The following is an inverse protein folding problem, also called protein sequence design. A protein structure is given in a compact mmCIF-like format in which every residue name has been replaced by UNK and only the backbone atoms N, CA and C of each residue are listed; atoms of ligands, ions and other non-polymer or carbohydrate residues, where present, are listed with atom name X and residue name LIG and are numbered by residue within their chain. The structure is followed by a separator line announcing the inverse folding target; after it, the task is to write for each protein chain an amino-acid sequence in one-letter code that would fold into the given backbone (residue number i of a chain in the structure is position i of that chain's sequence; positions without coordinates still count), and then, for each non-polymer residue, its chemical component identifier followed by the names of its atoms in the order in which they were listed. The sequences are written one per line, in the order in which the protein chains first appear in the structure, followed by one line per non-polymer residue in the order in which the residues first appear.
data_IF_784125847399
#
_entry.id   IF_784125847399
#
_cell.length_a   1.000
_cell.length_b   1.000
_cell.length_c   1.000
_cell.angle_alpha   90.00
_cell.angle_beta   90.00
_cell.angle_gamma   90.00
#
_symmetry.space_group_name_H-M   'P 1'
#
loop_
_entity.id
_entity.type
_entity.pdbx_description
1 polymer ?
#
# COMPACT_ATOMS: atom_id res chain seq x y z
N UNK A 1 -1.26 -23.82 -2.49
CA UNK A 1 -0.24 -22.57 -3.06
C UNK A 1 0.89 -22.78 -1.98
N UNK A 2 2.14 -22.49 -2.75
CA UNK A 2 2.85 -22.59 -1.75
C UNK A 2 3.20 -21.19 -0.91
N UNK A 3 3.73 -21.47 0.46
CA UNK A 3 4.49 -20.31 1.14
C UNK A 3 4.97 -19.56 0.60
N UNK A 4 4.88 -17.86 0.85
CA UNK A 4 5.55 -17.39 0.83
C UNK A 4 6.94 -17.07 1.56
N UNK A 5 7.14 -17.55 2.08
CA UNK A 5 8.34 -17.84 3.64
C UNK A 5 9.09 -18.70 3.10
N UNK A 6 10.65 -18.91 3.20
CA UNK A 6 11.78 -19.79 3.35
C UNK A 6 11.13 -20.97 4.35
N UNK A 7 10.37 -20.88 5.18
CA UNK A 7 10.23 -22.43 6.15
C UNK A 7 9.58 -21.25 7.33
N UNK A 8 9.41 -21.96 8.74
CA UNK A 8 8.18 -22.23 9.63
C UNK A 8 9.27 -21.29 10.60
N UNK A 9 10.07 -21.08 10.59
CA UNK A 9 11.14 -20.26 11.72
C UNK A 9 10.74 -18.79 10.74
N UNK A 10 11.43 -18.53 9.47
CA UNK A 10 11.22 -17.41 8.40
C UNK A 10 9.69 -17.16 9.39
N UNK A 11 9.36 -17.58 9.08
CA UNK A 11 7.59 -17.18 9.06
C UNK A 11 7.54 -16.34 10.93
N UNK A 12 7.89 -17.20 11.36
CA UNK A 12 7.57 -16.76 13.16
C UNK A 12 8.52 -15.41 13.24
N UNK A 13 9.84 -15.54 12.72
CA UNK A 13 10.57 -14.03 12.45
C UNK A 13 10.28 -13.02 11.89
N UNK A 14 9.31 -12.98 11.14
CA UNK A 14 8.53 -11.57 10.65
C UNK A 14 7.22 -11.63 11.13
N UNK A 15 6.35 -12.76 11.80
CA UNK A 15 5.06 -12.53 12.74
C UNK A 15 5.97 -11.81 14.33
N UNK A 16 7.20 -11.77 14.86
CA UNK A 16 7.32 -11.45 15.81
C UNK A 16 7.65 -10.22 15.21
N UNK A 17 8.64 -9.46 14.84
CA UNK A 17 9.08 -8.52 14.07
C UNK A 17 7.94 -7.67 13.71
N UNK A 18 6.79 -7.71 13.18
CA UNK A 18 5.68 -7.20 13.24
C UNK A 18 4.68 -7.30 14.30
N UNK A 19 4.68 -8.01 15.51
CA UNK A 19 4.20 -7.86 16.75
C UNK A 19 5.08 -6.85 17.57
N UNK A 20 6.26 -6.99 17.69
CA UNK A 20 7.17 -6.22 18.66
C UNK A 20 7.12 -4.55 18.00
N UNK A 21 6.80 -4.44 16.43
CA UNK A 21 6.79 -3.17 16.39
C UNK A 21 5.24 -2.57 16.81
N UNK A 22 4.10 -3.12 16.57
CA UNK A 22 2.59 -3.28 17.19
C UNK A 22 2.53 -3.07 18.88
N UNK A 23 3.76 -3.74 19.44
CA UNK A 23 3.54 -3.60 20.50
C UNK A 23 4.28 -1.85 21.17
N UNK A 24 5.17 -1.78 20.61
CA UNK A 24 6.07 -0.41 20.78
C UNK A 24 5.59 1.12 20.31
N UNK A 25 4.02 0.47 19.65
CA UNK A 25 3.54 1.29 19.00
C UNK A 25 2.64 2.68 19.89
N UNK A 26 3.27 3.50 20.59
CA UNK A 26 2.54 4.27 21.30
C UNK A 26 0.83 4.86 21.41
N UNK A 27 0.55 5.10 19.56
CA UNK A 27 -0.76 5.79 19.38
C UNK A 27 -1.78 3.82 19.83
N UNK A 28 -2.88 4.73 20.70
CA UNK A 28 -3.80 3.64 20.46
C UNK A 28 -4.49 2.86 19.15
N UNK A 29 -4.36 1.76 19.35
CA UNK A 29 -4.55 0.96 18.11
C UNK A 29 -5.29 -0.64 18.37
N UNK A 30 -5.71 -1.16 17.68
CA UNK A 30 -6.58 -2.37 17.77
C UNK A 30 -6.12 -3.23 16.72
N UNK A 31 -6.12 -4.49 17.29
CA UNK A 31 -5.19 -5.76 15.74
C UNK A 31 -6.57 -6.50 15.71
N UNK A 32 -6.89 -6.65 14.93
CA UNK A 32 -8.26 -7.94 14.62
C UNK A 32 -7.74 -8.94 13.55
N UNK A 33 -8.23 -10.15 13.61
CA UNK A 33 -8.00 -11.36 12.69
C UNK A 33 -9.47 -11.61 11.80
N UNK A 34 -9.26 -11.47 10.85
CA UNK A 34 -10.71 -11.65 9.92
C UNK A 34 -10.94 -12.92 8.79
N UNK A 35 -11.49 -13.33 8.75
CA UNK A 35 -11.58 -14.31 8.02
C UNK A 35 -12.47 -14.06 6.69
N UNK A 36 -11.37 -14.31 5.28
CA UNK A 36 -11.63 -14.10 3.97
C UNK A 36 -11.69 -14.99 2.89
N UNK A 37 -11.67 -15.44 1.75
CA UNK A 37 -11.52 -16.64 1.27
C UNK A 37 -10.45 -16.05 0.31
N UNK A 38 -9.51 -15.13 0.43
CA UNK A 38 -7.78 -15.26 0.54
C UNK A 38 -6.69 -15.84 2.07
N UNK A 39 -7.54 -16.10 3.29
CA UNK A 39 -7.50 -16.82 4.58
C UNK A 39 -6.95 -15.58 5.30
N UNK A 40 -6.60 -16.05 6.74
CA UNK A 40 -6.89 -15.13 7.37
C UNK A 40 -6.05 -13.44 7.20
N UNK A 41 -7.08 -12.38 7.29
CA UNK A 41 -6.31 -11.54 7.26
C UNK A 41 -6.29 -10.16 8.72
N UNK A 42 -4.94 -9.64 8.39
CA UNK A 42 -4.72 -8.86 10.10
C UNK A 42 -5.47 -7.66 9.52
N UNK A 43 -5.67 -6.51 10.46
CA UNK A 43 -6.42 -5.90 10.16
C UNK A 43 -6.01 -4.48 11.46
N UNK A 44 -5.12 -3.87 11.18
CA UNK A 44 -5.48 -3.02 12.17
C UNK A 44 -6.39 -1.52 12.34
N UNK A 45 -6.83 -1.39 13.57
CA UNK A 45 -7.67 0.45 14.08
C UNK A 45 -7.11 1.19 14.44
N UNK A 46 -6.94 2.31 13.91
CA UNK A 46 -6.24 3.60 14.48
C UNK A 46 -6.89 5.00 14.77
N UNK A 47 -6.88 5.33 16.00
CA UNK A 47 -7.76 6.37 15.66
C UNK A 47 -9.15 6.49 15.88
N UNK A 48 -10.24 7.22 15.57
CA UNK A 48 -11.74 7.45 16.02
C UNK A 48 -12.41 5.92 15.58
N UNK A 49 -12.83 5.45 16.58
CA UNK A 49 -13.61 3.94 16.27
C UNK A 49 -14.35 4.45 14.51
N UNK A 50 -14.63 3.27 13.68
CA UNK A 50 -15.26 3.63 11.97
C UNK A 50 -17.14 3.68 12.49
N UNK A 51 -17.28 4.59 11.82
CA UNK A 51 -18.80 4.67 12.35
C UNK A 51 -19.91 4.53 10.64
N UNK A 52 -20.83 4.12 10.61
CA UNK A 52 -21.49 4.21 9.29
C UNK A 52 -21.86 5.52 8.78
N UNK A 53 -21.88 7.02 9.40
CA UNK A 53 -21.77 8.10 8.86
C UNK A 53 -20.50 8.96 8.79
N UNK A 54 -19.44 8.03 9.26
CA UNK A 54 -18.22 8.55 9.12
C UNK A 54 -17.61 7.86 7.96
N UNK A 55 -16.74 8.58 6.62
CA UNK A 55 -15.97 7.89 5.80
C UNK A 55 -14.73 7.32 7.06
N UNK A 56 -14.45 6.33 6.60
CA UNK A 56 -13.19 5.23 7.13
C UNK A 56 -11.76 5.23 6.10
N UNK A 57 -11.07 6.14 6.63
CA UNK A 57 -9.50 5.92 5.69
C UNK A 57 -9.27 4.65 5.83
N UNK A 58 -9.18 3.89 4.40
CA UNK A 58 -8.76 2.57 4.30
C UNK A 58 -7.51 2.36 3.85
N UNK A 59 -5.60 2.26 4.46
CA UNK A 59 -4.92 2.11 3.77
C UNK A 59 -4.79 0.46 3.40
N UNK A 60 -4.19 0.59 2.03
CA UNK A 60 -3.77 -1.03 1.65
C UNK A 60 -2.17 -0.80 1.01
N UNK A 61 -1.29 -1.30 1.61
CA UNK A 61 0.26 -1.35 1.58
C UNK A 61 1.15 -2.03 0.34
N UNK A 62 1.92 -1.47 0.14
CA UNK A 62 2.66 -1.84 -0.61
C UNK A 62 3.27 -3.45 -1.02
N UNK A 63 4.08 -3.58 -1.75
CA UNK A 63 5.18 -5.00 -1.63
C UNK A 63 6.12 -5.21 -1.10
N UNK A 64 5.92 -6.07 -0.28
CA UNK A 64 6.72 -5.96 0.95
C UNK A 64 6.64 -5.52 2.19
N UNK A 65 5.40 -4.32 2.54
CA UNK A 65 5.02 -4.42 3.38
C UNK A 65 3.83 -4.58 4.15
N UNK A 66 3.44 -3.99 5.31
CA UNK A 66 2.22 -4.16 6.13
C UNK A 66 1.62 -3.03 6.95
N UNK A 67 0.92 -3.29 7.44
CA UNK A 67 0.66 -2.31 8.79
C UNK A 67 1.60 -2.02 9.81
N UNK A 68 1.96 -2.99 10.22
CA UNK A 68 3.47 -2.25 10.89
C UNK A 68 4.14 -1.23 10.47
N UNK A 69 4.29 -1.49 8.85
CA UNK A 69 5.70 -0.31 8.67
C UNK A 69 4.82 0.63 8.28
N UNK A 70 3.49 0.96 8.52
CA UNK A 70 2.79 1.96 7.83
C UNK A 70 2.11 2.75 8.93
N UNK A 71 3.00 2.51 10.34
CA UNK A 71 2.58 3.08 11.40
C UNK A 71 2.52 4.63 11.29
N UNK A 72 3.61 5.62 10.63
CA UNK A 72 3.83 6.52 10.59
C UNK A 72 2.75 7.58 9.88
N UNK A 73 2.51 7.08 8.62
CA UNK A 73 1.42 7.59 8.18
C UNK A 73 0.04 7.09 8.81
N UNK A 74 -0.06 5.85 8.91
CA UNK A 74 -1.72 5.73 9.53
C UNK A 74 -1.67 6.97 10.90
N UNK A 75 -0.77 6.97 11.94
CA UNK A 75 -0.69 8.17 12.76
C UNK A 75 -1.05 9.51 12.31
N UNK A 76 -0.61 10.16 10.90
CA UNK A 76 -1.14 11.54 10.47
C UNK A 76 -2.50 11.32 10.11
N UNK A 77 -2.95 9.80 9.36
CA UNK A 77 -4.57 9.70 9.28
C UNK A 77 -5.20 9.99 9.91
N UNK A 78 -4.62 9.10 10.45
CA UNK A 78 -5.89 8.62 12.31
C UNK A 78 -5.94 10.16 13.15
N UNK A 79 -5.15 10.94 13.24
CA UNK A 79 -5.32 12.12 13.95
C UNK A 79 -6.72 12.93 13.32
N UNK A 80 -7.35 12.46 11.85
CA UNK A 80 -8.53 13.38 11.31
C UNK A 80 -9.28 12.40 11.06
N UNK A 81 -9.49 11.22 10.93
CA UNK A 81 -10.51 10.16 10.51
C UNK A 81 -10.02 8.75 10.99
N UNK A 82 -11.57 8.07 11.57
CA UNK A 82 -11.10 6.57 11.56
C UNK A 82 -10.03 6.19 10.31
N UNK A 83 -9.32 5.43 10.71
CA UNK A 83 -8.04 4.59 10.23
C UNK A 83 -7.95 3.43 10.19
N UNK A 84 -7.93 2.63 9.12
CA UNK A 84 -7.95 1.40 9.05
C UNK A 84 -6.94 0.63 7.94
N UNK A 85 -5.98 -0.15 8.69
CA UNK A 85 -4.92 -0.61 7.73
C UNK A 85 -4.37 -1.90 7.65
N UNK A 86 -4.73 -2.27 6.28
CA UNK A 86 -4.67 -4.15 6.28
C UNK A 86 -3.47 -4.96 5.93
N UNK A 87 -3.05 -5.81 6.45
CA UNK A 87 -2.23 -6.66 6.09
C UNK A 87 -2.30 -7.40 4.84
N UNK A 88 -1.88 -7.05 3.86
CA UNK A 88 -2.16 -7.93 2.18
C UNK A 88 -1.52 -9.64 2.59
N UNK A 89 -2.59 -10.45 2.32
CA UNK A 89 -2.53 -11.74 2.08
C UNK A 89 -1.14 -12.16 1.09
N UNK A 90 -0.71 -12.75 1.26
CA UNK A 90 0.71 -13.34 0.51
C UNK A 90 2.07 -11.79 0.55
N UNK A 91 1.79 -11.41 1.26
CA UNK A 91 3.14 -10.36 1.87
C UNK A 91 3.64 -10.43 3.13
N UNK A 92 4.87 -10.57 3.22
CA UNK A 92 5.42 -10.39 4.25
C UNK A 92 4.53 -9.67 5.85
N UNK A 93 3.62 -10.23 6.60
CA UNK A 93 3.22 -9.43 7.68
C UNK A 93 2.29 -10.60 8.52
N UNK A 94 1.10 -9.89 9.22
CA UNK A 94 0.62 -11.23 10.21
C UNK A 94 -0.71 -11.67 9.14
N UNK A 95 -0.97 -11.25 8.05
CA UNK A 95 -2.02 -12.06 7.60
C UNK A 95 -1.45 -13.28 6.91
N UNK A 96 -2.39 -14.23 5.87
CA UNK A 96 -2.33 -15.23 5.43
C UNK A 96 -1.07 -15.37 4.47
N UNK A 97 -0.38 -16.40 4.29
CA UNK A 97 1.09 -16.17 3.50
C UNK A 97 1.42 -16.94 2.14
N UNK A 98 -0.51 -16.91 1.92
CA UNK A 98 -0.29 -17.73 0.15
C UNK A 98 -1.06 -16.57 -0.85
N UNK A 99 -0.27 -16.89 -1.72
CA UNK A 99 -1.20 -16.25 -3.19
C UNK A 99 -1.44 -17.39 -4.39
N UNK A 100 -2.27 -16.52 -4.91
CA UNK A 100 -2.52 -17.54 -6.33
C UNK A 100 -0.98 -17.06 -7.27
N UNK A 101 -0.49 -18.32 -7.90
CA UNK A 101 0.50 -17.80 -9.35
C UNK A 101 -0.24 -16.89 -9.76
N UNK A 102 -1.02 -16.98 -10.73
CA UNK A 102 -2.03 -16.14 -11.24
C UNK A 102 -3.40 -15.73 -11.18
N UNK A 103 -3.81 -14.88 -11.76
CA UNK A 103 -5.15 -13.97 -11.56
C UNK A 103 -5.04 -13.39 -9.94
N UNK A 104 -3.73 -12.95 -9.84
CA UNK A 104 -3.89 -12.15 -8.67
C UNK A 104 -4.76 -10.64 -8.80
N UNK A 105 -4.68 -10.25 -9.58
CA UNK A 105 -5.18 -8.56 -9.58
C UNK A 105 -6.89 -9.07 -8.90
N UNK A 106 -8.00 -10.28 -9.68
CA UNK A 106 -9.00 -10.19 -9.23
C UNK A 106 -9.09 -11.02 -7.79
N UNK A 107 -8.07 -11.43 -7.84
CA UNK A 107 -8.13 -11.95 -6.65
C UNK A 107 -8.09 -11.35 -5.26
N UNK A 108 -7.11 -10.38 -5.20
CA UNK A 108 -6.78 -9.09 -4.25
C UNK A 108 -8.46 -8.34 -4.63
N UNK A 109 -8.53 -8.12 -5.69
CA UNK A 109 -9.88 -7.16 -5.64
C UNK A 109 -11.20 -7.68 -4.82
N UNK A 110 -11.54 -9.15 -5.07
CA UNK A 110 -12.43 -9.74 -4.11
C UNK A 110 -11.81 -9.81 -2.76
N UNK A 111 -10.85 -10.21 -2.37
CA UNK A 111 -10.63 -9.91 -1.31
C UNK A 111 -10.40 -8.79 -0.44
N UNK A 112 -10.48 -7.35 -1.04
CA UNK A 112 -10.60 -6.31 -0.38
C UNK A 112 -11.77 -6.06 -0.30
N UNK A 113 -12.67 -6.31 -1.32
CA UNK A 113 -14.39 -5.98 -0.99
C UNK A 113 -14.82 -6.79 0.06
N UNK A 114 -14.30 -8.06 0.19
CA UNK A 114 -14.78 -8.99 1.34
C UNK A 114 -14.08 -8.60 3.32
N UNK A 115 -13.13 -8.04 2.71
CA UNK A 115 -12.46 -7.00 3.94
C UNK A 115 -13.23 -5.66 4.16
N UNK A 116 -13.26 -4.78 3.50
CA UNK A 116 -14.22 -3.92 3.82
C UNK A 116 -15.91 -3.85 4.19
N UNK A 117 -16.41 -5.05 3.76
CA UNK A 117 -17.28 -5.69 4.28
C UNK A 117 -17.91 -5.67 5.61
N UNK A 118 -16.47 -6.66 6.01
CA UNK A 118 -16.44 -6.89 7.40
C UNK A 118 -15.93 -5.70 8.17
N UNK A 119 -14.82 -5.03 7.82
CA UNK A 119 -14.33 -3.82 9.03
C UNK A 119 -14.84 -2.26 8.62
N UNK A 120 -15.44 -1.89 7.76
CA UNK A 120 -16.12 -0.79 7.18
C UNK A 120 -17.53 -0.66 7.48
N UNK A 121 -18.08 -0.18 8.47
CA UNK A 121 -19.50 -0.30 8.87
C UNK A 121 -20.40 1.02 7.85
N UNK A 122 -19.87 2.07 7.14
CA UNK A 122 -20.01 3.24 6.50
C UNK A 122 -19.26 3.15 4.98
N UNK A 123 -19.03 4.67 4.83
CA UNK A 123 -18.52 5.02 2.95
C UNK A 123 -16.99 4.63 3.68
N UNK A 124 -16.03 4.37 2.68
CA UNK A 124 -14.74 4.20 2.96
C UNK A 124 -14.05 4.96 1.61
N UNK A 125 -12.82 5.96 2.05
CA UNK A 125 -11.93 6.46 0.83
C UNK A 125 -10.64 5.62 1.10
N UNK A 126 -10.27 4.60 0.07
CA UNK A 126 -9.46 3.66 -0.02
C UNK A 126 -8.20 4.19 -0.32
N UNK A 127 -6.73 4.14 0.13
CA UNK A 127 -5.86 4.96 -0.02
C UNK A 127 -4.56 3.60 -0.61
N UNK A 128 -3.80 3.12 -1.73
CA UNK A 128 -3.37 2.14 -1.60
C UNK A 128 -1.70 2.55 -2.67
N UNK A 129 -0.96 2.08 -1.84
CA UNK A 129 0.32 2.43 -2.34
C UNK A 129 1.18 1.45 -3.24
N UNK A 130 1.60 1.89 -4.12
CA UNK A 130 2.39 0.94 -5.03
C UNK A 130 1.55 -0.37 -5.58
N UNK A 131 1.82 -1.35 -5.03
CA UNK A 131 0.42 -2.79 -5.23
C UNK A 131 -0.30 -2.51 -4.63
N UNK A 132 -0.63 -2.16 -3.41
CA UNK A 132 -1.95 -1.46 -2.70
C UNK A 132 -2.66 -0.70 -3.82
N UNK A 133 -2.06 0.38 -4.47
CA UNK A 133 -2.81 0.76 -5.78
C UNK A 133 -3.34 0.03 -6.97
N UNK A 134 -2.91 -0.64 -7.58
CA UNK A 134 -3.27 -2.08 -8.28
C UNK A 134 -4.54 -2.73 -7.31
N UNK A 135 -4.45 -3.10 -6.06
CA UNK A 135 -5.26 -3.96 -5.52
C UNK A 135 -6.89 -3.19 -5.44
N UNK A 136 -6.48 -1.37 -4.70
CA UNK A 136 -7.69 -0.83 -4.87
C UNK A 136 -8.17 -0.75 -6.35
N UNK A 137 -7.34 -0.57 -7.31
CA UNK A 137 -8.16 -0.77 -8.58
C UNK A 137 -8.48 -1.52 -9.20
N UNK A 138 -8.28 -2.77 -8.50
CA UNK A 138 -9.17 -4.25 -8.90
C UNK A 138 -10.06 -4.17 -8.13
N UNK A 139 -10.58 -3.86 -7.06
CA UNK A 139 -11.96 -3.71 -6.04
C UNK A 139 -13.32 -2.94 -6.60
N UNK A 140 -14.33 -3.52 -6.41
CA UNK A 140 -15.49 -2.35 -6.93
C UNK A 140 -16.31 -3.06 -6.07
N UNK A 141 -16.28 -2.23 -4.82
CA UNK A 141 -17.10 -2.01 -4.24
C UNK A 141 -18.57 -1.07 -3.53
N UNK A 142 -19.60 -0.96 -3.32
CA UNK A 142 -20.09 0.26 -2.88
C UNK A 142 -19.97 0.95 -1.70
N UNK A 143 -18.76 0.20 -1.03
CA UNK A 143 -18.57 1.11 -0.06
C UNK A 143 -17.34 2.31 -0.37
N UNK A 144 -16.73 1.73 -1.23
CA UNK A 144 -15.67 2.80 -2.38
C UNK A 144 -16.42 4.05 -2.80
N UNK A 145 -16.09 4.93 -1.76
CA UNK A 145 -16.72 6.20 -2.38
C UNK A 145 -15.89 7.46 -2.42
N UNK A 146 -14.15 6.92 -2.43
CA UNK A 146 -13.00 7.85 -3.21
C UNK A 146 -12.02 6.43 -3.35
N UNK A 147 -11.12 7.07 -4.05
CA UNK A 147 -9.60 6.55 -4.32
C UNK A 147 -8.33 6.95 -4.16
N UNK A 148 -7.32 6.93 -3.33
CA UNK A 148 -6.06 7.91 -3.43
C UNK A 148 -5.34 6.78 -3.72
N UNK A 149 -4.54 6.97 -4.92
CA UNK A 149 -3.70 5.94 -5.48
C UNK A 149 -2.35 6.47 -5.85
N UNK A 150 -1.36 6.04 -4.44
CA UNK A 150 0.07 6.93 -4.35
C UNK A 150 1.37 6.11 -5.33
N UNK A 151 1.70 6.35 -5.72
CA UNK A 151 2.67 5.47 -6.65
C UNK A 151 2.75 4.40 -7.36
N UNK A 152 1.05 4.54 -7.79
CA UNK A 152 0.34 3.18 -7.76
C UNK A 152 0.57 2.37 -9.16
N UNK A 153 0.73 1.04 -8.78
CA UNK A 153 1.28 -0.15 -9.68
C UNK A 153 -0.31 -0.33 -10.19
N UNK A 154 -0.62 -0.94 -11.81
CA UNK A 154 -1.63 -1.27 -12.25
C UNK A 154 -1.74 -0.51 -13.04
N UNK A 155 -2.08 1.05 -13.42
CA UNK A 155 -1.98 1.83 -14.27
C UNK A 155 -0.75 1.43 -15.74
N UNK A 156 0.43 1.07 -15.11
CA UNK A 156 1.69 1.59 -15.89
C UNK A 156 2.26 0.20 -15.70
N UNK A 157 3.39 -0.24 -16.43
CA UNK A 157 3.97 -1.16 -16.10
C UNK A 157 5.49 -0.68 -15.29
N UNK A 158 6.04 -1.28 -14.67
CA UNK A 158 7.10 -0.25 -13.32
C UNK A 158 8.16 -0.85 -14.12
N UNK A 159 9.16 0.62 -14.07
CA UNK A 159 10.48 0.57 -14.59
C UNK A 159 11.12 0.24 -13.30
N UNK A 160 12.34 -0.58 -14.07
CA UNK A 160 13.58 -1.17 -13.00
C UNK A 160 14.83 -0.51 -13.80
N UNK A 161 15.03 0.68 -13.26
CA UNK A 161 16.18 1.38 -13.61
C UNK A 161 17.58 -0.05 -13.76
N UNK A 162 18.75 0.07 -14.34
CA UNK A 162 19.94 -0.85 -13.81
C UNK A 162 20.68 -0.23 -12.24
N UNK A 163 20.56 1.16 -12.24
CA UNK A 163 20.78 1.14 -10.86
C UNK A 163 20.02 0.56 -9.80
N UNK A 164 18.66 0.34 -10.04
CA UNK A 164 18.17 -0.25 -8.80
C UNK A 164 18.56 -1.58 -8.80
N UNK A 165 18.59 -2.35 -9.92
CA UNK A 165 18.83 -3.91 -10.25
C UNK A 165 20.27 -3.87 -9.22
N UNK A 166 21.28 -3.33 -9.82
CA UNK A 166 22.89 -3.22 -8.64
C UNK A 166 22.66 -3.56 -7.89
N UNK A 167 21.69 -2.54 -7.25
CA UNK A 167 21.31 -2.41 -5.74
C UNK A 167 20.84 -3.67 -4.95
N UNK A 168 19.47 -4.00 -5.92
CA UNK A 168 18.67 -5.30 -5.30
C UNK A 168 19.39 -6.42 -5.29
N UNK A 169 19.97 -6.84 -6.71
CA UNK A 169 20.97 -8.41 -6.54
C UNK A 169 21.77 -8.30 -5.77
N UNK A 170 22.60 -7.37 -5.18
CA UNK A 170 23.22 -7.56 -3.52
C UNK A 170 22.96 -7.91 -2.66
N UNK A 171 21.98 -7.41 -2.54
CA UNK A 171 20.69 -7.76 -1.16
C UNK A 171 19.79 -8.49 -1.31
N UNK A 172 19.82 -9.35 -2.32
CA UNK A 172 19.08 -10.46 -2.01
C UNK A 172 19.66 -11.85 -1.66
N UNK A 173 21.26 -11.66 -2.65
CA UNK A 173 22.27 -12.57 -2.42
C UNK A 173 22.67 -12.80 -1.20
N UNK A 174 22.65 -11.54 -0.75
CA UNK A 174 23.10 -11.24 0.95
C UNK A 174 22.65 -10.60 1.73
N UNK A 175 21.30 -10.86 2.53
CA UNK A 175 20.94 -9.65 2.80
C UNK A 175 21.33 -8.94 3.82
N UNK A 176 21.29 -7.54 4.16
CA UNK A 176 21.74 -7.32 5.39
C UNK A 176 21.39 -5.67 5.44
N UNK A 177 21.31 -4.90 6.73
CA UNK A 177 20.51 -3.55 6.85
C UNK A 177 21.56 -2.81 5.94
N UNK A 178 22.77 -2.67 5.81
CA UNK A 178 23.24 -1.70 4.99
C UNK A 178 22.99 -1.65 3.41
N UNK A 179 22.74 -3.19 2.93
CA UNK A 179 22.17 -3.66 1.59
C UNK A 179 21.03 -2.79 1.33
N UNK A 180 19.96 -3.27 2.19
CA UNK A 180 18.55 -2.95 2.07
C UNK A 180 18.50 -1.25 1.82
N UNK A 181 19.32 -0.96 3.16
CA UNK A 181 19.17 0.72 2.88
C UNK A 181 19.84 1.25 1.50
N UNK A 182 20.91 0.63 0.92
CA UNK A 182 20.87 0.87 -0.88
C UNK A 182 20.00 1.09 -1.30
N UNK A 183 19.38 -0.21 -1.31
CA UNK A 183 18.32 -0.23 -2.07
C UNK A 183 17.06 0.71 -1.84
N UNK A 184 16.47 1.39 -0.81
CA UNK A 184 15.89 2.39 -0.47
C UNK A 184 16.21 3.50 -0.78
N UNK A 185 17.41 3.94 -0.69
CA UNK A 185 18.37 5.01 -1.08
C UNK A 185 17.95 5.21 -2.46
N UNK A 186 17.55 4.56 -3.08
CA UNK A 186 17.16 4.89 -4.54
C UNK A 186 15.63 4.86 -4.66
N UNK A 187 14.78 5.27 -3.85
CA UNK A 187 13.24 5.00 -3.93
C UNK A 187 12.87 5.94 -3.49
N UNK A 188 13.92 6.95 -2.40
CA UNK A 188 13.39 8.42 -2.06
C UNK A 188 13.89 9.25 -2.84
N UNK A 189 13.74 10.25 -2.49
CA UNK A 189 14.17 11.65 -2.99
C UNK A 189 15.74 11.94 -3.24
N UNK A 190 16.58 12.50 -3.99
CA UNK A 190 17.55 13.20 -3.82
C UNK A 190 17.63 13.60 -2.15
N UNK A 191 18.75 13.25 -1.62
CA UNK A 191 18.93 13.23 0.18
C UNK A 191 17.78 13.03 0.81
N UNK A 192 16.67 12.56 0.22
CA UNK A 192 15.82 11.75 1.53
C UNK A 192 16.09 11.06 2.46
N UNK A 193 15.51 11.35 3.57
CA UNK A 193 16.39 10.40 4.93
C UNK A 193 15.67 8.46 4.23
N UNK A 194 16.21 7.27 4.66
CA UNK A 194 15.90 5.70 4.37
C UNK A 194 15.60 5.96 5.82
N UNK A 195 14.01 5.47 6.44
CA UNK A 195 13.84 4.88 7.80
C UNK A 195 14.52 4.03 7.97
N UNK A 196 15.53 3.51 9.61
CA UNK A 196 16.56 2.95 9.82
C UNK A 196 15.33 1.37 9.77
N UNK A 197 15.01 1.52 10.78
CA UNK A 197 13.66 0.41 11.11
C UNK A 197 13.09 -0.27 9.39
N UNK A 198 12.74 0.64 8.15
CA UNK A 198 12.47 -0.56 7.04
C UNK A 198 13.55 -0.70 6.41
N UNK A 199 14.67 -0.52 6.59
CA UNK A 199 16.04 -1.17 6.48
C UNK A 199 16.22 -2.10 7.11
N UNK A 200 15.85 -2.76 8.43
CA UNK A 200 15.78 -3.63 8.93
C UNK A 200 14.90 -4.52 8.20
N UNK A 201 13.57 -4.19 8.54
CA UNK A 201 12.41 -4.91 7.79
C UNK A 201 12.93 -5.58 6.57
N UNK A 202 13.19 -4.73 5.51
CA UNK A 202 13.75 -5.14 4.00
C UNK A 202 14.80 -6.36 4.36
N UNK A 203 15.90 -5.95 5.04
CA UNK A 203 16.91 -6.97 5.50
C UNK A 203 16.15 -8.41 5.89
N UNK A 204 14.96 -8.18 6.94
CA UNK A 204 14.63 -9.41 7.34
C UNK A 204 13.49 -9.94 5.93
N UNK A 205 12.93 -9.24 5.26
CA UNK A 205 12.19 -9.66 4.12
C UNK A 205 12.69 -10.51 3.39
N UNK A 206 14.10 -10.18 2.65
CA UNK A 206 14.86 -10.92 1.86
C UNK A 206 15.46 -11.91 2.00
N UNK A 207 15.64 -12.13 3.69
CA UNK A 207 16.18 -13.20 3.96
C UNK A 207 15.26 -14.31 4.37
N UNK A 208 13.79 -14.17 4.86
CA UNK A 208 13.24 -14.86 4.88
C UNK A 208 12.16 -15.40 4.12
N UNK A 209 11.54 -14.36 2.40
CA UNK A 209 10.51 -14.10 2.14
C UNK A 209 11.07 -14.51 0.43
N UNK A 210 10.41 -15.18 -0.15
CA UNK A 210 9.79 -15.22 -1.71
C UNK A 210 10.01 -14.34 -2.22
N UNK A 211 10.42 -13.57 -3.05
CA UNK A 211 10.43 -12.02 -4.07
C UNK A 211 9.36 -12.64 -4.95
N UNK A 212 8.71 -11.21 -4.70
CA UNK A 212 7.10 -11.23 -5.61
C UNK A 212 7.75 -10.56 -6.79
N UNK A 213 7.33 -10.45 -8.19
CA UNK A 213 7.32 -9.57 -9.36
C UNK A 213 6.23 -8.90 -9.18
N UNK A 214 6.27 -6.99 -9.60
CA UNK A 214 5.70 -6.20 -9.63
C UNK A 214 4.37 -6.98 -10.44
N UNK A 215 2.98 -6.24 -10.13
CA UNK A 215 1.63 -6.55 -10.88
C UNK A 215 1.75 -5.83 -12.48
N UNK A 216 1.41 -6.66 -13.57
CA UNK A 216 1.05 -6.03 -14.80
C UNK A 216 0.03 -5.14 -14.80
N UNK A 217 -0.03 -3.80 -15.64
CA UNK A 217 -0.87 -3.09 -15.99
C UNK A 217 -2.57 -3.67 -15.63
N UNK A 218 -3.40 -3.37 -15.23
CA UNK A 218 -4.46 -3.72 -15.57
C UNK A 218 -5.31 -3.27 -16.31
N UNK A 219 -6.56 -3.71 -16.84
CA UNK A 219 -7.42 -4.16 -18.55
C UNK A 219 -7.97 -2.51 -18.29
N UNK A 220 -7.91 -1.97 -19.24
CA UNK A 220 -8.27 -0.60 -19.78
C UNK A 220 -9.71 -0.03 -19.13
N UNK A 221 -10.22 -1.57 -19.77
CA UNK A 221 -11.93 -1.61 -19.05
C UNK A 221 -12.16 -1.55 -17.82
N UNK A 222 -11.26 -2.14 -16.95
CA UNK A 222 -11.01 -2.42 -15.62
C UNK A 222 -11.31 -1.14 -15.03
N UNK A 223 -10.39 -0.14 -15.31
CA UNK A 223 -9.74 1.23 -14.82
C UNK A 223 -10.96 1.94 -15.46
N UNK A 224 -11.12 2.07 -16.68
CA UNK A 224 -12.28 2.97 -16.81
C UNK A 224 -13.65 2.75 -16.12
N UNK A 225 -13.96 1.65 -15.37
CA UNK A 225 -14.97 1.75 -14.78
C UNK A 225 -14.79 1.92 -13.21
N UNK A 226 -13.29 2.55 -12.84
CA UNK A 226 -13.06 3.56 -11.52
C UNK A 226 -13.41 4.39 -11.92
N UNK A 227 -14.07 5.37 -13.16
CA UNK A 227 -14.34 6.53 -12.92
C UNK A 227 -15.48 6.79 -12.15
N UNK A 228 -16.24 6.41 -11.80
CA UNK A 228 -17.51 6.52 -11.14
C UNK A 228 -17.54 6.94 -9.46
N UNK A 229 -16.42 7.31 -9.17
CA UNK A 229 -16.52 7.81 -7.96
C UNK A 229 -15.04 8.77 -8.28
N UNK A 230 -14.93 9.52 -6.95
CA UNK A 230 -13.72 11.01 -7.16
C UNK A 230 -12.09 9.78 -6.76
N UNK A 231 -11.21 9.83 -7.95
CA UNK A 231 -10.40 9.26 -7.90
C UNK A 231 -9.11 10.25 -8.15
N UNK A 232 -8.14 10.35 -6.96
CA UNK A 232 -6.79 10.89 -7.27
C UNK A 232 -5.53 10.37 -7.58
N UNK A 233 -5.04 10.36 -8.24
CA UNK A 233 -3.64 9.80 -7.93
C UNK A 233 -2.35 10.60 -8.21
N UNK A 234 -1.31 10.05 -7.40
CA UNK A 234 -0.08 11.05 -6.88
C UNK A 234 1.65 10.35 -7.17
N UNK A 235 1.88 10.53 -7.50
CA UNK A 235 3.54 10.08 -7.36
C UNK A 235 4.72 11.24 -7.19
N UNK A 236 5.57 10.68 -6.73
CA UNK A 236 7.07 11.26 -6.02
C UNK A 236 7.70 11.61 -7.44
N UNK A 237 8.06 12.91 -8.12
CA UNK A 237 9.19 13.58 -8.81
C UNK A 237 10.11 12.58 -9.16
N UNK A 238 10.52 12.05 -8.07
CA UNK A 238 12.12 11.10 -8.29
C UNK A 238 11.41 10.19 -7.86
N UNK A 239 10.05 9.26 -8.31
CA UNK A 239 9.90 8.00 -8.16
C UNK A 239 10.27 6.97 -9.44
N UNK A 240 11.63 6.34 -8.98
CA UNK A 240 11.93 5.65 -9.94
C UNK A 240 11.34 4.50 -10.93
N UNK A 241 10.30 3.97 -10.15
CA UNK A 241 9.58 3.19 -10.99
C UNK A 241 7.85 3.28 -11.55
N UNK A 242 7.82 4.36 -11.10
CA UNK A 242 6.32 4.95 -11.89
C UNK A 242 6.79 6.28 -11.50
N UNK A 243 7.66 7.04 -12.70
CA UNK A 243 8.08 8.32 -13.08
C UNK A 243 6.89 9.52 -13.31
N UNK A 244 6.84 10.78 -13.14
CA UNK A 244 5.72 11.21 -13.37
C UNK A 244 4.91 11.39 -14.91
N UNK A 245 6.07 11.37 -15.99
CA UNK A 245 6.10 11.44 -17.22
C UNK A 245 5.27 10.19 -17.98
N UNK A 246 5.23 9.35 -17.22
CA UNK A 246 4.59 8.17 -17.80
C UNK A 246 3.54 7.48 -17.27
N UNK A 247 3.03 7.78 -15.55
CA UNK A 247 1.84 8.08 -15.17
C UNK A 247 0.97 8.81 -15.42
N UNK A 248 1.51 10.12 -15.68
CA UNK A 248 0.36 11.10 -15.84
C UNK A 248 -0.94 10.75 -17.17
N UNK A 249 0.02 10.67 -18.44
CA UNK A 249 -0.68 10.19 -19.37
C UNK A 249 -1.82 8.60 -19.13
N UNK A 250 -1.35 8.18 -18.50
CA UNK A 250 -2.01 6.96 -18.33
C UNK A 250 -3.30 7.05 -17.18
N UNK A 251 -3.10 8.06 -16.02
CA UNK A 251 -4.72 8.61 -15.53
C UNK A 251 -5.41 9.16 -16.05
N UNK A 252 -4.70 10.64 -16.64
CA UNK A 252 -5.62 11.37 -17.93
C UNK A 252 -6.66 10.30 -18.61
N UNK A 253 -5.74 9.04 -19.58
CA UNK A 253 -6.12 8.15 -20.56
C UNK A 253 -7.26 7.26 -19.72
N UNK A 254 -6.81 6.62 -18.57
CA UNK A 254 -7.82 5.57 -17.99
C UNK A 254 -8.63 6.23 -16.72
N UNK A 255 -8.31 7.04 -16.05
CA UNK A 255 -9.22 7.36 -15.10
C UNK A 255 -9.60 8.62 -15.31
N UNK A 256 -9.30 9.42 -16.05
CA UNK A 256 -9.60 11.35 -16.26
C UNK A 256 -9.90 12.22 -15.23
N UNK A 257 -8.61 12.01 -14.14
CA UNK A 257 -8.08 12.25 -13.53
C UNK A 257 -6.38 13.15 -14.04
N UNK A 258 -6.14 14.25 -13.80
CA UNK A 258 -4.75 15.06 -13.78
C UNK A 258 -3.90 14.05 -12.45
N UNK A 259 -2.63 14.18 -12.56
CA UNK A 259 -1.43 13.67 -11.88
C UNK A 259 -1.14 14.69 -10.87
N UNK A 260 -1.41 13.93 -9.41
CA UNK A 260 -0.60 14.94 -8.39
C UNK A 260 0.93 14.69 -8.07
N UNK A 261 2.23 15.51 -8.65
CA UNK A 261 3.45 15.28 -8.31
C UNK A 261 3.75 15.85 -6.90
N UNK A 262 4.29 14.95 -6.53
CA UNK A 262 5.21 15.80 -4.90
C UNK A 262 6.59 15.95 -5.08
N UNK A 263 7.15 16.97 -5.51
CA UNK A 263 8.17 17.66 -6.07
C UNK A 263 9.25 17.06 -5.16
N UNK A 264 9.63 16.73 -3.85
CA UNK A 264 10.20 16.40 -2.75
C UNK A 264 10.05 15.22 -2.44
N UNK A 265 9.70 13.98 -3.10
CA UNK A 265 9.27 12.67 -2.93
C UNK A 265 9.70 11.50 -3.99
N UNK A 266 10.58 10.30 -3.95
CA UNK A 266 10.44 9.00 -4.41
C UNK A 266 9.22 8.60 -4.23
N UNK A 267 9.88 7.20 -4.99
CA UNK A 267 8.76 6.16 -4.25
C UNK A 267 8.13 5.85 -2.97
N UNK A 268 8.79 6.21 -1.98
CA UNK A 268 8.19 6.12 -0.45
C UNK A 268 7.71 7.38 -0.10
N UNK A 269 7.05 8.13 -1.26
CA UNK A 269 6.19 9.40 -0.71
C UNK A 269 5.36 9.67 0.59
N UNK A 270 4.71 8.04 1.28
CA UNK A 270 4.79 7.86 2.32
C UNK A 270 4.75 8.46 3.46
N UNK A 271 6.32 8.00 3.60
CA UNK A 271 7.42 8.21 4.45
C UNK A 271 7.94 9.50 4.33
N UNK A 272 8.37 10.26 3.23
CA UNK A 272 8.93 11.20 2.79
C UNK A 272 8.04 12.17 3.20
N UNK A 273 6.85 12.66 3.05
CA UNK A 273 5.88 13.73 2.22
C UNK A 273 4.63 13.19 3.33
N UNK A 274 3.87 12.56 4.17
CA UNK A 274 2.98 12.27 4.91
C UNK A 274 1.57 13.53 5.32
N UNK A 275 2.64 14.69 5.03
CA UNK A 275 1.03 15.93 5.39
C UNK A 275 1.07 16.39 4.07
N UNK A 276 1.36 16.07 2.97
CA UNK A 276 1.29 16.39 1.84
C UNK A 276 0.00 15.06 1.53
N UNK A 277 0.17 13.67 1.88
CA UNK A 277 -0.84 12.83 1.62
C UNK A 277 -1.92 12.66 2.33
N UNK A 278 -1.91 13.06 3.56
CA UNK A 278 -3.37 13.76 4.32
C UNK A 278 -4.10 14.92 3.52
N UNK A 279 -3.13 15.85 3.39
CA UNK A 279 -4.10 16.62 2.33
C UNK A 279 -4.66 16.33 1.25
N UNK A 280 -4.31 15.59 0.40
CA UNK A 280 -4.94 14.96 -1.07
C UNK A 280 -5.78 13.55 -0.17
N UNK A 281 -6.21 13.15 0.76
CA UNK A 281 -7.09 12.26 1.28
C UNK A 281 -7.70 13.37 1.33
N UNK A 282 -7.92 14.32 2.14
CA UNK A 282 -8.88 15.53 2.65
C UNK A 282 -9.60 15.91 1.23
N UNK A 283 -8.78 16.02 0.48
CA UNK A 283 -9.59 16.48 -0.98
C UNK A 283 -9.95 15.46 -1.47
N UNK A 284 -9.94 14.41 -1.47
CA UNK A 284 -11.15 13.30 -2.02
C UNK A 284 -12.25 13.07 -0.89
N UNK A 285 -11.80 13.58 0.36
CA UNK A 285 -12.87 13.51 0.79
C UNK A 285 -14.27 14.16 0.81
N UNK A 286 -14.02 15.94 0.65
CA UNK A 286 -14.42 17.24 0.63
C UNK A 286 -15.14 16.50 -1.22
N UNK A 287 -14.72 16.25 -2.17
CA UNK A 287 -15.29 16.15 -3.26
C UNK A 287 -16.48 15.13 -3.25
N UNK A 288 -16.58 13.83 -2.26
CA UNK A 288 -17.39 13.11 -1.92
C UNK A 288 -18.17 13.68 -0.80
N UNK A 289 -18.14 14.55 -0.27
CA UNK A 289 -19.03 15.24 0.46
C UNK A 289 -20.34 15.97 -0.60
N UNK A 290 -19.49 17.11 -1.66
CA UNK A 290 -20.09 17.97 -2.34
C UNK A 290 -21.10 16.85 -3.29
N UNK A 291 -20.49 15.90 -3.78
CA UNK A 291 -21.55 14.96 -4.73
C UNK A 291 -22.87 14.13 -4.29
N UNK A 292 -23.00 14.67 -3.22
CA UNK A 292 -24.37 14.15 -2.26
C UNK A 292 -24.97 15.27 -2.04
N UNK A 293 -25.52 16.36 -2.69
CA UNK A 293 -26.14 17.41 -2.24
C UNK A 293 -26.60 17.73 -3.99
#
# INVERSE_FOLDING_TARGET
VPSIYHGAECQQRVRNWCLEQLYEWHLPHQRHEIPTTAGVTSVITVGPEPAPAVPTVVLVPGTNTNGSTYRHISEALAAHWPTVVLDVPGQPGLSADVRPRRGRSLWYGRWLIETLEQVVPGPAVVVGHSLGGAIVLAADSPRIVGRVLLSSAGLVRLLVPPAVVAATVPWLVRPSVPRAARVLRRMVAPGGRVPDELAEWMALVARCCHSSLAPPPLPPRLLAARRSVPCLVATGRHDVFLPPHRVAPAAQRHLGTTLHVLDDSGHLLLDEAPDKIVALVESVLARCAGEGT
#
